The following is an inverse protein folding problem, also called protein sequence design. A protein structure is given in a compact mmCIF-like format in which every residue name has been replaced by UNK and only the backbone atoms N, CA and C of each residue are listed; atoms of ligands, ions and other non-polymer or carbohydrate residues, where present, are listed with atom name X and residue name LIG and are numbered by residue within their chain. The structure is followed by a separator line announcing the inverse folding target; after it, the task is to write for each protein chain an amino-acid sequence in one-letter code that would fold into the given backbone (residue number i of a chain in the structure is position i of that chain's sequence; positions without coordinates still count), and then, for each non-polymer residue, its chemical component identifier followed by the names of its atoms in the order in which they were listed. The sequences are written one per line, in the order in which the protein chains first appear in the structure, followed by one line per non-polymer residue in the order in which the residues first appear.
data_IF_145717408167
#
_entry.id   IF_145717408167
#
_cell.length_a   1.000
_cell.length_b   1.000
_cell.length_c   1.000
_cell.angle_alpha   90.00
_cell.angle_beta   90.00
_cell.angle_gamma   90.00
#
_symmetry.space_group_name_H-M   'P 1'
#
loop_
_entity.id
_entity.type
_entity.pdbx_description
1 polymer ?
#
# COMPACT_ATOMS: atom_id res chain seq x y z
N UNK A 1 -49.37 40.16 5.72
CA UNK A 1 -47.65 39.38 5.05
C UNK A 1 -48.20 39.00 3.76
N UNK A 2 -46.99 40.33 2.91
CA UNK A 2 -47.27 40.22 1.66
C UNK A 2 -46.54 38.96 1.13
N UNK A 3 -46.75 37.67 0.81
CA UNK A 3 -45.53 36.95 0.03
C UNK A 3 -44.87 37.23 -0.83
N UNK A 4 -43.84 37.60 -0.69
CA UNK A 4 -43.26 38.08 -2.62
C UNK A 4 -42.38 36.91 -3.42
N UNK A 5 -43.04 36.97 -4.99
CA UNK A 5 -42.59 35.70 -5.38
C UNK A 5 -41.75 36.15 -6.33
N UNK A 6 -40.55 35.21 -6.41
CA UNK A 6 -39.67 35.22 -7.03
C UNK A 6 -39.34 34.06 -8.49
N UNK A 7 -39.15 34.20 -9.69
CA UNK A 7 -39.63 32.49 -10.13
C UNK A 7 -37.92 32.83 -10.60
N UNK A 8 -37.35 31.69 -10.25
CA UNK A 8 -36.22 31.22 -9.76
C UNK A 8 -35.95 30.25 -10.96
N UNK A 9 -35.13 30.47 -11.88
CA UNK A 9 -34.50 29.99 -13.05
C UNK A 9 -33.38 29.64 -13.38
N UNK A 10 -32.98 28.27 -13.25
CA UNK A 10 -31.63 28.36 -14.10
C UNK A 10 -31.62 27.95 -15.62
N UNK A 11 -30.28 28.96 -16.21
CA UNK A 11 -30.16 29.03 -17.34
C UNK A 11 -29.65 27.42 -17.78
N UNK A 12 -30.04 26.32 -18.57
CA UNK A 12 -29.08 25.21 -18.81
C UNK A 12 -28.15 25.30 -19.61
N UNK A 13 -28.03 26.69 -20.11
CA UNK A 13 -26.97 26.49 -21.02
C UNK A 13 -25.13 27.16 -20.66
N UNK A 14 -25.76 28.43 -19.58
CA UNK A 14 -24.45 28.90 -18.70
C UNK A 14 -24.62 28.56 -17.59
N UNK A 15 -25.71 27.86 -16.90
CA UNK A 15 -25.36 27.60 -15.49
C UNK A 15 -25.88 28.62 -15.06
N UNK A 16 -26.39 30.07 -15.01
CA UNK A 16 -26.57 31.08 -14.80
C UNK A 16 -27.62 31.18 -13.78
N UNK A 17 -28.21 31.25 -12.79
CA UNK A 17 -28.90 31.54 -12.05
C UNK A 17 -29.70 33.30 -12.02
N UNK A 18 -31.11 33.15 -12.92
CA UNK A 18 -32.27 33.59 -13.26
C UNK A 18 -32.79 33.88 -12.14
N UNK A 19 -33.23 35.51 -11.30
CA UNK A 19 -34.32 35.16 -10.84
C UNK A 19 -34.78 36.86 -11.18
N UNK A 20 -36.30 35.84 -11.91
CA UNK A 20 -37.42 36.73 -12.13
C UNK A 20 -38.31 37.33 -11.45
N UNK A 21 -38.51 38.74 -10.83
CA UNK A 21 -39.54 39.25 -10.05
C UNK A 21 -40.58 38.68 -10.33
N UNK A 22 -41.47 38.51 -10.20
CA UNK A 22 -43.23 38.08 -10.18
C UNK A 22 -43.98 39.27 -10.52
N UNK A 23 -44.82 38.84 -11.19
CA UNK A 23 -45.58 40.15 -12.35
C UNK A 23 -46.38 41.18 -11.34
N UNK A 24 -46.52 41.40 -9.94
CA UNK A 24 -46.77 42.03 -9.23
C UNK A 24 -46.70 42.69 -7.85
N UNK A 25 -44.98 42.88 -7.86
CA UNK A 25 -44.68 43.69 -6.42
C UNK A 25 -43.58 44.04 -6.36
N UNK A 26 -43.13 45.09 -6.04
CA UNK A 26 -41.27 45.38 -5.33
C UNK A 26 -41.28 44.51 -4.32
N UNK A 27 -39.85 43.90 -4.64
CA UNK A 27 -39.93 43.16 -3.54
C UNK A 27 -38.73 43.28 -2.20
N UNK A 28 -39.24 43.19 -1.23
CA UNK A 28 -38.84 43.27 0.40
C UNK A 28 -37.64 43.10 0.42
N UNK A 29 -37.43 44.42 1.05
CA UNK A 29 -36.24 44.70 1.42
C UNK A 29 -34.78 43.41 2.30
N UNK A 30 -35.59 42.87 3.01
CA UNK A 30 -35.13 41.30 3.18
C UNK A 30 -34.92 40.20 2.19
N UNK A 31 -36.04 40.28 0.89
CA UNK A 31 -35.93 39.35 0.27
C UNK A 31 -35.08 39.33 -0.74
N UNK A 32 -34.75 40.69 -1.21
CA UNK A 32 -33.75 41.15 -2.37
C UNK A 32 -31.95 40.99 -1.72
N UNK A 33 -32.11 41.48 -0.19
CA UNK A 33 -30.58 41.05 0.18
C UNK A 33 -30.73 39.49 0.24
N UNK A 34 -31.49 37.89 0.87
CA UNK A 34 -31.04 37.18 0.74
C UNK A 34 -31.15 36.54 -0.54
N UNK A 35 -31.61 36.90 -1.96
CA UNK A 35 -31.66 36.86 -3.56
C UNK A 35 -30.45 37.10 -3.62
N UNK A 36 -29.51 38.39 -2.98
CA UNK A 36 -28.41 38.83 -3.80
C UNK A 36 -27.26 37.74 -2.88
N UNK A 37 -27.35 37.32 -1.76
CA UNK A 37 -26.42 36.21 -0.91
C UNK A 37 -26.25 35.02 -1.33
N UNK A 38 -27.93 34.74 -1.91
CA UNK A 38 -27.86 33.19 -2.97
C UNK A 38 -27.50 33.40 -4.09
N UNK A 39 -27.47 34.43 -4.78
CA UNK A 39 -26.62 34.69 -6.43
C UNK A 39 -24.96 34.47 -5.82
N UNK A 40 -24.13 35.32 -4.99
CA UNK A 40 -23.09 35.22 -4.74
C UNK A 40 -22.18 34.01 -4.04
N UNK A 41 -23.30 32.84 -3.57
CA UNK A 41 -23.26 31.54 -3.30
C UNK A 41 -23.43 30.63 -4.55
N UNK A 42 -24.50 30.74 -5.36
CA UNK A 42 -24.29 30.23 -6.00
C UNK A 42 -23.10 30.49 -7.56
N UNK A 43 -22.67 31.85 -7.73
CA UNK A 43 -21.12 31.82 -8.30
C UNK A 43 -20.41 31.36 -8.05
N UNK A 44 -20.15 31.64 -6.25
CA UNK A 44 -19.05 31.19 -5.76
C UNK A 44 -18.80 29.23 -6.09
N UNK A 45 -20.37 28.84 -5.82
CA UNK A 45 -20.34 27.25 -6.22
C UNK A 45 -19.49 27.20 -8.04
N UNK A 46 -20.57 27.52 -8.74
CA UNK A 46 -19.94 27.78 -10.48
C UNK A 46 -18.50 27.95 -10.55
N UNK A 47 -17.79 28.66 -9.96
CA UNK A 47 -16.16 28.75 -9.80
C UNK A 47 -15.56 27.46 -9.39
N UNK A 48 -16.15 27.09 -8.42
CA UNK A 48 -15.41 26.11 -7.58
C UNK A 48 -15.36 24.36 -7.76
N UNK A 49 -16.98 24.61 -8.33
CA UNK A 49 -17.20 23.09 -8.34
C UNK A 49 -17.40 23.08 -9.97
N UNK A 50 -16.89 21.50 -10.51
CA UNK A 50 -16.63 21.43 -12.12
C UNK A 50 -18.43 21.04 -12.58
N UNK A 51 -18.38 21.95 -13.63
CA UNK A 51 -19.77 21.49 -14.23
C UNK A 51 -20.61 19.98 -15.07
N UNK A 52 -20.45 19.44 -14.07
CA UNK A 52 -21.12 17.85 -13.89
C UNK A 52 -22.61 17.95 -14.11
N UNK A 53 -23.41 17.17 -14.96
CA UNK A 53 -25.04 17.30 -14.41
C UNK A 53 -25.28 16.78 -13.29
N UNK A 54 -25.03 16.14 -12.35
CA UNK A 54 -24.68 15.90 -10.91
C UNK A 54 -24.60 17.40 -10.24
N UNK A 55 -23.28 18.07 -10.94
CA UNK A 55 -23.87 19.66 -10.00
C UNK A 55 -25.15 20.34 -10.18
N UNK A 56 -26.11 19.83 -11.71
CA UNK A 56 -26.64 20.96 -11.81
C UNK A 56 -28.29 20.27 -11.06
N UNK A 57 -28.10 19.14 -11.20
CA UNK A 57 -29.47 18.32 -10.13
C UNK A 57 -29.78 18.47 -8.76
N UNK A 58 -28.09 18.75 -7.97
CA UNK A 58 -28.19 19.25 -6.80
C UNK A 58 -28.60 20.93 -6.57
N UNK A 59 -27.54 21.52 -7.44
CA UNK A 59 -28.15 22.98 -7.62
C UNK A 59 -29.43 23.14 -7.42
N UNK A 60 -30.53 22.21 -8.24
CA UNK A 60 -31.90 22.33 -8.52
C UNK A 60 -32.25 22.02 -7.37
N UNK A 61 -31.93 20.76 -6.98
CA UNK A 61 -32.84 20.77 -5.32
C UNK A 61 -32.60 21.60 -4.01
N UNK A 62 -31.38 22.13 -4.12
CA UNK A 62 -31.07 22.99 -3.13
C UNK A 62 -31.88 24.66 -3.84
N UNK A 63 -31.94 24.96 -5.22
CA UNK A 63 -32.97 25.78 -5.19
C UNK A 63 -34.74 25.87 -4.43
N UNK A 64 -34.84 24.26 -4.50
CA UNK A 64 -36.28 23.75 -4.77
C UNK A 64 -36.45 24.44 -2.42
N UNK A 65 -35.65 24.00 -2.47
CA UNK A 65 -35.73 24.03 -0.67
C UNK A 65 -35.70 26.19 -0.52
N UNK A 66 -34.80 26.41 -1.08
CA UNK A 66 -34.39 27.68 -0.83
C UNK A 66 -35.54 28.74 -1.25
N UNK A 67 -36.30 27.86 -2.43
CA UNK A 67 -37.83 28.50 -3.16
C UNK A 67 -38.66 28.56 -2.39
N UNK A 68 -39.05 27.18 -1.86
CA UNK A 68 -40.43 26.55 -1.20
C UNK A 68 -40.47 27.48 0.29
N UNK A 69 -38.63 28.10 0.88
CA UNK A 69 -39.15 28.70 2.29
C UNK A 69 -39.18 30.42 1.77
N UNK A 70 -39.12 30.52 0.43
CA UNK A 70 -39.60 32.08 0.43
C UNK A 70 -40.69 32.33 -0.37
N UNK A 71 -41.67 30.79 -0.70
CA UNK A 71 -42.71 31.22 -1.12
C UNK A 71 -43.77 31.25 0.12
N UNK A 72 -43.27 30.95 1.00
CA UNK A 72 -43.93 30.06 2.63
C UNK A 72 -43.56 31.80 2.92
N UNK A 73 -42.71 32.37 2.78
CA UNK A 73 -42.21 33.90 3.30
C UNK A 73 -41.64 33.34 4.72
N UNK A 74 -40.95 32.32 4.66
CA UNK A 74 -39.97 31.60 6.19
C UNK A 74 -38.72 31.95 6.17
N UNK A 75 -38.49 33.16 5.91
CA UNK A 75 -36.94 33.40 6.22
C UNK A 75 -36.14 32.50 6.83
N UNK A 76 -36.23 32.84 8.14
CA UNK A 76 -35.25 31.87 9.18
C UNK A 76 -35.06 30.26 8.35
N UNK A 77 -36.46 29.68 7.89
CA UNK A 77 -35.89 28.64 7.47
C UNK A 77 -35.28 28.60 5.95
N UNK A 78 -34.87 29.54 5.21
CA UNK A 78 -34.51 30.15 4.10
C UNK A 78 -32.90 30.33 3.82
N UNK A 79 -32.90 31.08 5.60
CA UNK A 79 -31.20 31.15 5.89
C UNK A 79 -30.44 30.08 6.34
N UNK A 80 -31.34 29.18 7.17
CA UNK A 80 -30.79 28.20 7.64
C UNK A 80 -30.35 27.14 6.58
N UNK A 81 -31.00 26.51 5.90
CA UNK A 81 -30.78 26.10 4.33
C UNK A 81 -29.58 26.79 3.64
N UNK A 82 -29.76 27.81 3.80
CA UNK A 82 -28.41 29.14 2.99
C UNK A 82 -27.31 28.86 3.67
N UNK A 83 -26.95 28.95 5.03
CA UNK A 83 -25.84 28.72 6.02
C UNK A 83 -25.28 27.07 6.24
N UNK A 84 -26.23 26.37 6.30
CA UNK A 84 -25.84 24.59 6.30
C UNK A 84 -25.20 24.78 4.89
N UNK A 85 -25.59 25.00 3.73
CA UNK A 85 -25.12 25.01 2.88
C UNK A 85 -23.59 25.55 2.21
N UNK A 86 -23.58 26.53 2.72
CA UNK A 86 -22.06 27.41 2.39
C UNK A 86 -20.87 26.80 3.38
N UNK A 87 -21.64 26.29 4.42
CA UNK A 87 -20.20 25.65 5.37
C UNK A 87 -20.08 24.25 5.21
N UNK A 88 -21.03 23.38 4.53
CA UNK A 88 -20.61 21.89 4.49
C UNK A 88 -19.55 21.95 3.26
N UNK A 89 -20.40 22.10 1.78
CA UNK A 89 -20.00 21.86 0.71
C UNK A 89 -19.08 22.77 0.18
N UNK A 90 -18.61 24.06 0.19
CA UNK A 90 -18.22 25.18 -0.58
C UNK A 90 -16.59 24.83 -0.98
N UNK A 91 -16.03 23.42 0.14
CA UNK A 91 -14.97 23.56 0.48
C UNK A 91 -14.27 22.39 -0.68
N UNK A 92 -15.01 21.46 -0.29
CA UNK A 92 -14.86 19.98 -1.03
C UNK A 92 -15.03 20.08 -2.84
N UNK A 93 -14.19 19.97 -3.13
CA UNK A 93 -14.08 19.71 -4.96
C UNK A 93 -14.13 18.23 -5.55
N UNK A 94 -13.46 17.16 -4.82
CA UNK A 94 -13.51 15.62 -5.21
C UNK A 94 -14.01 14.99 -3.58
N UNK A 95 -13.84 15.13 -2.80
CA UNK A 95 -14.10 14.43 -1.45
C UNK A 95 -13.29 14.75 -0.28
N UNK A 96 -14.55 15.05 0.97
CA UNK A 96 -14.33 14.73 2.02
C UNK A 96 -13.40 13.91 2.75
N UNK A 97 -11.77 13.83 3.22
CA UNK A 97 -11.23 12.65 3.81
C UNK A 97 -10.62 13.17 4.96
N UNK A 98 -10.76 11.72 5.74
CA UNK A 98 -9.86 12.08 7.20
C UNK A 98 -9.32 10.50 7.15
N UNK A 99 -8.54 10.55 8.41
CA UNK A 99 -7.71 9.59 8.32
C UNK A 99 -7.95 9.17 10.16
N UNK A 100 -8.48 8.37 10.49
CA UNK A 100 -8.93 7.57 12.03
C UNK A 100 -7.45 7.07 12.42
N UNK A 101 -7.56 6.87 13.35
CA UNK A 101 -6.35 6.65 14.18
C UNK A 101 -5.87 4.98 14.13
N UNK A 102 -6.30 4.16 13.04
CA UNK A 102 -6.01 3.12 13.16
C UNK A 102 -5.33 3.38 11.36
N UNK A 103 -5.69 4.37 11.12
CA UNK A 103 -5.20 5.01 9.28
C UNK A 103 -6.12 4.26 8.43
N UNK A 104 -7.21 3.97 8.67
CA UNK A 104 -8.48 3.73 8.02
C UNK A 104 -8.58 4.88 7.00
N UNK A 105 -8.68 5.16 5.79
CA UNK A 105 -8.93 6.57 5.04
C UNK A 105 -10.52 6.37 4.99
N UNK A 106 -11.17 7.54 5.55
CA UNK A 106 -12.71 7.67 5.07
C UNK A 106 -12.80 8.76 3.97
N UNK A 107 -13.29 8.18 3.26
CA UNK A 107 -13.76 9.27 2.18
C UNK A 107 -15.53 9.22 1.94
N UNK A 108 -15.99 10.39 2.14
CA UNK A 108 -17.19 10.96 1.32
C UNK A 108 -17.02 11.77 0.26
N UNK A 109 -17.90 11.28 -0.62
CA UNK A 109 -18.31 12.17 -1.76
C UNK A 109 -19.40 12.85 -1.63
N UNK A 110 -19.12 13.86 -1.83
CA UNK A 110 -20.35 14.98 -2.35
C UNK A 110 -21.32 14.38 -2.96
N UNK A 111 -22.65 15.08 -2.70
CA UNK A 111 -23.89 15.02 -3.29
C UNK A 111 -23.96 14.89 -5.18
N UNK A 112 -23.02 16.16 -5.28
CA UNK A 112 -23.34 16.32 -6.78
C UNK A 112 -21.83 15.65 -7.49
N UNK A 113 -21.37 14.76 -6.85
CA UNK A 113 -20.03 13.95 -7.46
C UNK A 113 -20.65 13.26 -8.47
N UNK A 114 -20.60 13.34 -9.61
CA UNK A 114 -20.91 12.03 -10.84
C UNK A 114 -19.63 11.00 -11.01
N UNK A 115 -20.03 9.59 -11.12
CA UNK A 115 -19.28 8.83 -11.80
C UNK A 115 -19.46 8.80 -13.18
N UNK A 116 -17.86 8.48 -13.61
CA UNK A 116 -16.70 7.98 -12.96
C UNK A 116 -15.83 9.26 -12.57
N UNK A 117 -15.36 9.11 -11.84
CA UNK A 117 -14.24 9.96 -10.84
C UNK A 117 -12.88 10.50 -11.90
N UNK A 118 -12.20 11.50 -11.93
CA UNK A 118 -11.26 11.70 -12.68
C UNK A 118 -10.25 10.31 -12.69
N UNK A 119 -9.58 10.11 -13.59
CA UNK A 119 -8.65 9.19 -13.35
C UNK A 119 -7.34 9.61 -12.37
N UNK A 120 -6.67 10.79 -12.19
CA UNK A 120 -5.71 11.18 -11.92
C UNK A 120 -6.41 11.74 -10.52
N UNK A 121 -7.53 12.01 -9.80
CA UNK A 121 -7.74 11.84 -8.54
C UNK A 121 -7.96 10.30 -8.21
N UNK A 122 -8.62 9.01 -9.18
CA UNK A 122 -8.37 7.58 -8.85
C UNK A 122 -6.78 7.29 -8.37
N UNK A 123 -6.04 8.04 -9.11
CA UNK A 123 -4.70 7.30 -8.98
C UNK A 123 -4.09 8.05 -7.65
N UNK A 124 -4.26 8.94 -7.50
CA UNK A 124 -3.87 10.01 -6.07
C UNK A 124 -4.89 8.94 -5.10
N UNK A 125 -6.22 8.72 -5.19
CA UNK A 125 -6.25 7.69 -3.87
C UNK A 125 -5.73 6.45 -3.83
N UNK A 126 -5.40 5.88 -4.82
CA UNK A 126 -4.75 4.55 -4.84
C UNK A 126 -3.36 4.53 -4.02
N UNK A 127 -2.36 5.43 -4.53
CA UNK A 127 -1.43 5.85 -3.77
C UNK A 127 -1.70 6.64 -2.03
N UNK A 128 -2.89 7.01 -1.77
CA UNK A 128 -3.03 7.78 -0.57
C UNK A 128 -3.14 6.00 0.04
N UNK A 129 -4.03 5.66 0.02
CA UNK A 129 -4.39 4.35 0.55
C UNK A 129 -3.35 3.48 1.16
N UNK A 130 -2.60 3.09 -0.27
CA UNK A 130 -1.24 2.37 0.13
C UNK A 130 -0.12 3.34 0.51
N UNK A 131 0.14 4.50 0.99
CA UNK A 131 0.80 4.93 2.08
C UNK A 131 0.15 4.69 3.84
N UNK A 132 -1.34 5.07 3.82
CA UNK A 132 -1.76 4.86 5.02
C UNK A 132 -1.88 3.17 5.31
N UNK A 133 -1.85 2.73 4.86
CA UNK A 133 -1.82 1.26 5.02
C UNK A 133 -0.21 0.77 5.20
N UNK A 134 0.61 1.35 4.45
CA UNK A 134 2.08 0.84 4.73
C UNK A 134 2.69 1.50 6.17
N UNK A 135 2.03 2.55 6.76
CA UNK A 135 2.38 3.74 7.66
C UNK A 135 1.84 2.53 8.84
N UNK A 136 0.60 2.41 8.65
CA UNK A 136 0.11 1.63 10.01
C UNK A 136 0.25 0.63 10.06
N UNK A 137 1.16 -0.59 9.56
CA UNK A 137 2.10 -1.98 9.19
C UNK A 137 3.25 -1.64 9.84
N UNK A 138 3.66 -0.59 9.42
CA UNK A 138 5.12 -0.50 9.56
C UNK A 138 5.73 0.29 10.52
N UNK A 139 5.25 1.52 10.85
CA UNK A 139 5.72 2.55 12.15
C UNK A 139 5.46 1.88 13.42
N UNK A 140 5.82 1.71 14.16
CA UNK A 140 6.23 1.70 15.69
C UNK A 140 5.49 2.59 16.95
N UNK A 141 4.73 2.43 17.59
CA UNK A 141 4.46 3.40 18.44
C UNK A 141 3.69 4.55 18.02
N UNK A 142 2.42 4.90 18.56
CA UNK A 142 1.67 5.56 18.69
C UNK A 142 1.39 6.99 17.98
N UNK A 143 2.47 7.61 18.71
CA UNK A 143 2.45 8.82 18.14
C UNK A 143 3.20 9.15 17.25
N UNK A 144 4.57 7.97 16.70
CA UNK A 144 4.89 8.40 15.84
C UNK A 144 3.69 7.96 14.34
N UNK A 145 2.80 7.18 14.95
CA UNK A 145 1.88 6.93 13.66
C UNK A 145 1.00 7.98 13.57
N UNK A 146 -0.10 8.37 14.85
CA UNK A 146 -0.25 9.60 14.67
C UNK A 146 0.35 11.35 13.28
N UNK A 147 1.65 10.96 13.98
CA UNK A 147 2.33 11.88 13.00
C UNK A 147 2.08 12.16 11.50
N UNK A 148 2.25 10.79 11.32
CA UNK A 148 2.52 10.67 9.43
C UNK A 148 1.24 10.61 8.91
N UNK A 149 0.29 9.79 9.86
CA UNK A 149 -1.85 9.86 9.66
C UNK A 149 -1.73 11.59 9.54
N UNK A 150 -1.65 12.49 9.83
CA UNK A 150 -1.83 13.71 10.16
C UNK A 150 -0.98 14.32 9.15
N UNK A 151 0.12 14.13 8.53
CA UNK A 151 0.72 14.39 7.45
C UNK A 151 -0.02 13.72 5.69
N UNK A 152 -0.31 12.75 6.31
CA UNK A 152 -1.02 12.26 5.01
C UNK A 152 -2.52 12.34 4.73
N UNK A 153 -2.99 13.33 5.85
CA UNK A 153 -4.74 13.75 6.42
C UNK A 153 -4.71 14.92 5.51
N UNK A 154 -3.31 15.89 6.04
CA UNK A 154 -2.94 17.26 5.08
C UNK A 154 -2.93 17.06 3.55
N UNK A 155 -2.23 16.28 2.90
CA UNK A 155 -2.14 16.08 1.78
C UNK A 155 -3.42 14.92 1.35
N UNK A 156 -4.08 14.73 1.56
CA UNK A 156 -5.77 14.14 1.32
C UNK A 156 -6.73 15.45 0.97
N UNK A 157 -6.55 16.07 2.39
CA UNK A 157 -7.28 17.55 2.48
C UNK A 157 -7.08 18.38 1.06
N UNK A 158 -5.55 18.30 0.55
CA UNK A 158 -5.07 19.71 -0.14
C UNK A 158 -5.38 18.99 -1.61
N UNK A 159 -5.34 17.86 -1.38
CA UNK A 159 -5.76 16.90 -2.79
C UNK A 159 -7.22 16.47 -3.64
N UNK A 160 -7.79 16.41 -2.49
CA UNK A 160 -9.23 16.07 -2.43
C UNK A 160 -10.53 17.39 -2.19
N UNK A 161 -10.35 17.66 -1.35
CA UNK A 161 -11.03 18.52 -1.09
C UNK A 161 -10.51 20.15 -1.83
N UNK A 162 -9.70 20.66 -1.66
CA UNK A 162 -9.08 21.96 -2.55
C UNK A 162 -9.07 21.74 -4.07
N UNK A 163 -8.94 20.50 -4.48
CA UNK A 163 -9.18 20.14 -5.78
C UNK A 163 -7.62 20.24 -5.98
N UNK A 164 -6.46 20.63 -5.50
CA UNK A 164 -4.76 20.47 -6.04
C UNK A 164 -4.40 19.39 -6.42
N UNK A 165 -4.41 18.41 -6.52
CA UNK A 165 -4.13 16.64 -6.76
C UNK A 165 -3.04 16.43 -7.41
N UNK A 166 -2.11 17.61 -8.70
CA UNK A 166 -0.86 17.77 -9.15
C UNK A 166 -0.08 17.99 -7.65
N UNK A 167 -0.21 18.94 -7.37
CA UNK A 167 0.50 19.22 -6.07
C UNK A 167 0.87 18.78 -4.59
N UNK A 168 -0.53 18.01 -4.47
CA UNK A 168 -1.12 17.00 -3.30
C UNK A 168 -0.14 15.89 -3.94
N UNK A 169 0.11 15.46 -4.96
CA UNK A 169 0.83 13.94 -5.90
C UNK A 169 2.18 14.44 -5.41
N UNK A 170 2.34 15.33 -5.29
CA UNK A 170 4.37 15.72 -5.69
C UNK A 170 4.68 15.27 -4.26
N UNK A 171 3.70 16.67 -3.21
CA UNK A 171 3.87 16.26 -2.11
C UNK A 171 4.11 14.66 -1.13
N UNK A 172 2.97 14.62 -1.68
CA UNK A 172 2.43 12.55 -1.44
C UNK A 172 4.00 11.66 -1.73
N UNK A 173 4.76 12.54 -2.92
CA UNK A 173 6.05 11.72 -3.42
C UNK A 173 7.44 12.29 -2.28
N UNK A 174 6.90 13.36 -1.83
CA UNK A 174 8.29 13.80 -1.15
C UNK A 174 8.02 13.30 0.44
N UNK A 175 6.75 12.91 0.69
CA UNK A 175 6.35 12.13 2.00
C UNK A 175 6.39 10.67 2.00
N UNK A 176 6.77 9.72 0.75
CA UNK A 176 6.98 9.05 0.15
C UNK A 176 8.64 8.75 1.02
N UNK A 177 9.39 9.75 0.61
CA UNK A 177 10.98 9.32 -0.02
C UNK A 177 11.52 10.17 1.53
N UNK A 178 10.56 11.11 2.31
CA UNK A 178 11.15 11.35 3.97
C UNK A 178 10.84 10.10 4.50
N UNK A 179 9.90 9.52 4.53
CA UNK A 179 9.86 8.06 5.32
C UNK A 179 10.67 7.13 4.61
N UNK A 180 11.15 6.70 3.56
CA UNK A 180 12.18 5.74 3.23
C UNK A 180 13.42 6.41 3.92
N UNK A 181 13.82 7.79 4.31
CA UNK A 181 15.29 8.08 4.82
C UNK A 181 15.25 7.38 6.43
N UNK A 182 13.71 8.46 7.00
CA UNK A 182 13.41 8.08 8.72
C UNK A 182 13.49 6.66 8.94
N UNK A 183 12.35 6.07 8.30
CA UNK A 183 11.63 4.32 9.23
C UNK A 183 12.69 3.62 7.97
N UNK A 184 12.80 3.97 7.30
CA UNK A 184 13.75 2.35 5.86
C UNK A 184 15.18 1.97 6.87
N UNK A 185 16.16 2.23 7.79
CA UNK A 185 16.88 2.27 8.69
C UNK A 185 16.96 1.37 8.71
N UNK A 186 15.64 1.73 10.22
CA UNK A 186 14.98 0.62 11.11
C UNK A 186 14.69 -0.72 10.56
N UNK A 187 13.48 -0.56 9.72
CA UNK A 187 13.23 -1.74 8.92
C UNK A 187 14.08 -2.62 8.37
N UNK A 188 14.87 -2.06 7.69
CA UNK A 188 15.95 -2.75 7.01
C UNK A 188 16.34 -3.38 8.15
N UNK A 189 17.09 -2.94 9.26
CA UNK A 189 18.00 -3.22 10.41
C UNK A 189 16.79 -5.13 11.28
N UNK A 190 15.27 -4.54 11.16
CA UNK A 190 14.44 -5.50 11.46
C UNK A 190 14.64 -6.71 10.92
N UNK A 191 14.23 -6.55 9.55
CA UNK A 191 14.47 -7.58 8.68
C UNK A 191 15.86 -8.26 8.48
N UNK A 192 17.01 -7.71 8.23
CA UNK A 192 18.18 -8.28 7.96
C UNK A 192 18.37 -8.91 9.10
N UNK A 193 18.32 -8.67 10.60
CA UNK A 193 18.14 -9.29 12.12
C UNK A 193 17.52 -10.70 12.30
N UNK A 194 15.95 -10.66 10.99
CA UNK A 194 15.40 -11.98 11.39
C UNK A 194 15.70 -13.04 10.66
N UNK A 195 16.63 -12.33 9.46
CA UNK A 195 16.95 -13.84 8.40
C UNK A 195 18.30 -13.61 8.93
N UNK A 196 19.40 -13.26 9.41
CA UNK A 196 20.37 -13.63 10.50
C UNK A 196 20.20 -14.34 11.55
N UNK A 197 19.50 -14.09 12.29
CA UNK A 197 18.91 -15.24 13.56
C UNK A 197 18.02 -16.45 12.66
N UNK A 198 17.47 -16.72 12.01
CA UNK A 198 17.05 -18.03 11.47
C UNK A 198 18.07 -18.19 11.02
N UNK A 199 19.59 -17.73 9.87
CA UNK A 199 19.75 -18.65 9.71
C UNK A 199 20.98 -19.33 10.97
N UNK A 200 21.62 -18.08 11.72
CA UNK A 200 22.31 -19.28 12.92
C UNK A 200 21.25 -19.84 13.87
N UNK A 201 20.46 -19.67 14.09
CA UNK A 201 19.80 -21.19 14.24
C UNK A 201 19.95 -22.76 13.69
N UNK A 202 19.67 -22.22 12.08
CA UNK A 202 19.89 -23.39 11.34
C UNK A 202 21.12 -24.07 11.19
N UNK A 203 22.34 -22.88 11.41
CA UNK A 203 23.83 -23.11 11.37
C UNK A 203 24.18 -24.23 13.08
N UNK A 204 23.25 -23.27 13.87
CA UNK A 204 23.53 -24.03 15.06
C UNK A 204 23.28 -25.41 15.41
N UNK A 205 22.00 -25.67 14.34
CA UNK A 205 20.99 -26.87 14.92
C UNK A 205 21.74 -28.05 13.74
N UNK A 206 22.35 -27.69 12.85
CA UNK A 206 23.21 -28.73 12.19
C UNK A 206 24.37 -29.12 13.01
N UNK A 207 25.15 -27.58 13.27
CA UNK A 207 26.21 -28.61 13.60
C UNK A 207 26.36 -29.17 15.11
N UNK A 208 25.01 -29.06 15.99
CA UNK A 208 24.48 -29.57 17.27
C UNK A 208 24.36 -30.63 16.49
N UNK A 209 23.46 -31.15 15.55
CA UNK A 209 23.25 -32.44 15.34
C UNK A 209 24.24 -33.63 14.83
N UNK A 210 25.60 -32.57 13.91
CA UNK A 210 26.74 -32.85 13.94
C UNK A 210 27.38 -33.49 14.88
N UNK A 211 27.48 -33.11 15.91
CA UNK A 211 28.27 -32.94 17.27
C UNK A 211 27.47 -34.10 18.34
N UNK A 212 26.34 -34.46 18.27
CA UNK A 212 25.68 -35.66 18.98
C UNK A 212 25.63 -36.95 18.32
N UNK A 213 25.09 -36.63 16.99
CA UNK A 213 25.05 -37.60 16.10
C UNK A 213 26.21 -38.89 16.41
N UNK A 214 27.25 -38.59 16.40
CA UNK A 214 28.28 -39.72 16.33
C UNK A 214 28.72 -40.30 18.14
N UNK A 215 28.14 -39.68 18.53
CA UNK A 215 27.64 -39.96 20.47
C UNK A 215 26.42 -40.63 20.31
N UNK A 216 25.56 -40.64 19.88
CA UNK A 216 24.73 -41.64 19.42
C UNK A 216 24.86 -42.79 19.03
N UNK A 217 25.40 -42.70 17.93
CA UNK A 217 25.65 -43.70 17.17
C UNK A 217 27.07 -44.88 17.88
N UNK A 218 27.60 -44.22 18.86
CA UNK A 218 28.47 -45.23 19.44
C UNK A 218 28.12 -45.38 20.41
N UNK A 219 26.98 -45.23 21.03
CA UNK A 219 25.95 -45.61 22.40
C UNK A 219 25.11 -46.69 21.69
N UNK A 220 24.88 -46.63 20.35
CA UNK A 220 23.83 -47.60 19.99
C UNK A 220 24.76 -48.35 19.15
N UNK A 221 26.01 -48.96 19.16
CA UNK A 221 26.93 -49.45 17.84
C UNK A 221 26.64 -50.22 17.57
N UNK A 222 26.12 -51.56 18.73
CA UNK A 222 25.95 -53.02 18.71
C UNK A 222 24.70 -52.99 17.66
N UNK A 223 23.21 -51.90 17.61
CA UNK A 223 21.96 -52.38 17.13
C UNK A 223 22.32 -51.55 15.96
N UNK A 224 22.84 -50.70 15.32
CA UNK A 224 22.89 -49.84 14.35
C UNK A 224 24.17 -49.88 13.89
N UNK A 225 24.68 -50.97 13.12
CA UNK A 225 26.11 -51.11 12.40
C UNK A 225 26.73 -49.81 11.18
N UNK A 226 24.66 -49.25 10.46
CA UNK A 226 25.00 -48.65 9.15
C UNK A 226 25.15 -47.23 9.72
N UNK A 227 25.57 -46.81 10.77
CA UNK A 227 26.04 -44.91 10.78
C UNK A 227 27.13 -44.66 11.29
N UNK A 228 28.33 -45.70 11.18
CA UNK A 228 29.43 -45.26 10.71
C UNK A 228 30.20 -44.25 9.52
N UNK A 229 29.39 -44.57 8.20
CA UNK A 229 29.61 -44.05 7.16
C UNK A 229 29.04 -42.77 7.57
N UNK A 230 27.91 -42.02 7.76
CA UNK A 230 27.34 -40.95 8.20
C UNK A 230 28.46 -39.57 8.43
N UNK A 231 29.43 -40.06 8.85
CA UNK A 231 30.11 -38.82 9.29
C UNK A 231 30.34 -37.98 8.09
N UNK A 232 31.19 -38.17 6.95
CA UNK A 232 31.89 -37.58 6.05
C UNK A 232 30.23 -37.36 5.02
N UNK A 233 29.24 -37.63 4.76
CA UNK A 233 28.27 -37.44 4.50
C UNK A 233 27.37 -35.78 5.45
N UNK A 234 27.60 -36.01 6.74
CA UNK A 234 26.99 -35.10 7.55
C UNK A 234 27.90 -33.93 7.73
N UNK A 235 29.41 -33.84 7.41
CA UNK A 235 30.66 -32.85 7.24
C UNK A 235 29.60 -32.01 5.85
N UNK A 236 29.22 -33.28 4.74
CA UNK A 236 29.01 -32.27 3.27
C UNK A 236 27.46 -31.33 3.66
N UNK A 237 26.86 -32.14 4.28
CA UNK A 237 25.27 -31.98 4.29
C UNK A 237 25.95 -30.03 5.42
N UNK A 238 26.74 -29.91 6.76
CA UNK A 238 26.85 -29.14 7.38
C UNK A 238 27.45 -27.98 6.26
N UNK A 239 28.62 -28.07 5.49
CA UNK A 239 29.07 -27.02 4.58
C UNK A 239 27.71 -26.88 3.75
N UNK A 240 26.72 -27.29 3.22
CA UNK A 240 25.82 -26.84 2.65
C UNK A 240 25.05 -26.16 2.97
N UNK A 241 24.60 -26.48 4.32
CA UNK A 241 23.20 -25.79 5.13
C UNK A 241 23.99 -24.38 5.66
N UNK A 242 25.63 -24.59 5.45
CA UNK A 242 26.66 -23.14 5.35
C UNK A 242 26.00 -22.74 4.88
N UNK A 243 26.33 -22.97 3.66
CA UNK A 243 26.26 -21.90 2.21
C UNK A 243 24.64 -22.05 1.82
N UNK A 244 23.80 -22.62 2.18
CA UNK A 244 22.77 -21.72 1.89
C UNK A 244 22.20 -20.53 3.00
N UNK A 245 22.68 -21.26 4.10
CA UNK A 245 22.85 -19.71 4.94
C UNK A 245 23.26 -18.54 4.27
N UNK A 246 24.74 -18.46 3.99
CA UNK A 246 25.32 -17.41 3.15
C UNK A 246 24.94 -16.57 2.18
N UNK A 247 24.15 -17.81 1.47
CA UNK A 247 23.63 -17.35 0.08
C UNK A 247 22.46 -16.37 0.28
N UNK A 248 21.60 -16.75 1.18
CA UNK A 248 20.14 -16.35 1.10
C UNK A 248 20.75 -15.23 2.33
N UNK A 249 21.41 -14.77 2.92
CA UNK A 249 21.52 -13.57 4.01
C UNK A 249 22.50 -12.54 3.02
N UNK A 250 23.42 -13.22 2.14
CA UNK A 250 23.81 -12.05 1.38
C UNK A 250 22.84 -11.38 0.27
N UNK A 251 22.21 -12.41 0.01
CA UNK A 251 21.54 -11.56 -0.70
C UNK A 251 19.92 -11.38 -0.40
N UNK A 252 19.58 -11.36 1.02
CA UNK A 252 18.60 -10.39 1.82
C UNK A 252 19.39 -8.91 2.09
N UNK A 253 20.88 -9.22 1.96
CA UNK A 253 21.49 -7.71 2.05
C UNK A 253 21.58 -6.94 0.80
N UNK A 254 21.45 -7.85 -0.51
CA UNK A 254 22.15 -7.00 -1.40
C UNK A 254 20.80 -6.55 -2.22
N UNK A 255 19.67 -6.85 -1.52
CA UNK A 255 18.28 -6.74 -2.01
C UNK A 255 17.76 -5.23 -0.74
N UNK A 256 18.39 -5.11 -0.18
CA UNK A 256 18.26 -3.89 0.89
C UNK A 256 19.20 -3.10 0.52
N UNK A 257 19.67 -2.68 -0.01
CA UNK A 257 20.68 -1.63 -0.89
C UNK A 257 20.06 -0.88 -1.60
N UNK A 258 18.78 -1.42 -2.03
CA UNK A 258 17.99 -0.23 -3.32
C UNK A 258 16.39 -0.36 -2.62
N UNK A 259 15.76 0.43 -1.47
CA UNK A 259 14.56 0.50 -0.68
C UNK A 259 14.19 1.58 -1.79
N UNK A 260 12.90 1.67 -2.05
CA UNK A 260 11.91 2.92 -2.64
C UNK A 260 10.78 2.19 -1.71
N UNK A 261 9.79 3.40 -1.55
CA UNK A 261 8.98 3.28 -0.75
C UNK A 261 7.69 2.36 -1.12
N UNK A 262 7.92 1.74 -2.46
CA UNK A 262 7.20 0.66 -2.89
C UNK A 262 7.53 -0.65 -2.10
N UNK A 263 8.95 -0.71 -2.21
CA UNK A 263 9.97 -1.92 -1.73
C UNK A 263 9.38 -2.18 0.09
N UNK A 264 9.39 -1.06 0.89
CA UNK A 264 9.48 -1.07 2.25
C UNK A 264 8.06 -1.80 2.96
N UNK A 265 7.58 -2.22 2.31
CA UNK A 265 6.15 -3.50 2.67
C UNK A 265 6.69 -4.63 2.35
N UNK A 266 7.22 -4.93 0.74
CA UNK A 266 7.11 -5.85 -0.09
C UNK A 266 8.99 -6.43 0.08
N UNK A 267 9.42 -6.40 0.70
CA UNK A 267 10.69 -6.95 0.90
C UNK A 267 10.82 -8.48 0.65
N UNK A 268 9.97 -9.35 0.45
CA UNK A 268 9.64 -10.68 -0.27
C UNK A 268 8.43 -10.26 -1.15
N UNK A 269 8.18 -10.57 -2.56
CA UNK A 269 6.89 -10.44 -3.06
C UNK A 269 6.06 -12.01 -2.66
N UNK A 270 6.78 -12.56 -1.92
CA UNK A 270 5.85 -13.66 -1.64
C UNK A 270 5.15 -14.18 -0.38
N UNK A 271 5.97 -12.60 0.40
CA UNK A 271 5.41 -12.74 2.24
C UNK A 271 5.56 -14.24 2.91
N UNK A 272 6.72 -14.76 2.43
CA UNK A 272 7.38 -15.70 3.07
C UNK A 272 8.32 -15.33 4.14
N UNK A 273 7.43 -16.15 5.10
CA UNK A 273 8.47 -16.02 6.60
C UNK A 273 9.93 -16.50 6.24
N UNK A 274 10.75 -15.87 7.21
CA UNK A 274 11.99 -16.01 7.09
C UNK A 274 12.36 -17.88 7.13
N UNK A 275 11.74 -18.78 8.15
CA UNK A 275 11.72 -19.97 8.14
C UNK A 275 11.20 -21.05 7.04
N UNK A 276 10.10 -20.30 5.93
CA UNK A 276 9.67 -21.13 4.96
C UNK A 276 10.38 -20.48 3.89
N UNK A 277 10.86 -19.84 3.59
CA UNK A 277 12.46 -19.35 2.53
C UNK A 277 13.49 -19.95 3.00
N UNK A 278 13.99 -20.39 4.47
CA UNK A 278 14.78 -21.58 4.12
C UNK A 278 14.39 -23.05 3.99
N UNK A 279 13.42 -23.23 4.37
CA UNK A 279 13.00 -24.68 4.24
C UNK A 279 12.92 -24.99 2.32
N UNK A 280 12.19 -23.71 1.40
CA UNK A 280 12.29 -23.96 -0.01
C UNK A 280 13.46 -23.64 -0.38
N UNK A 281 14.20 -23.13 -0.08
CA UNK A 281 15.68 -23.30 -0.67
C UNK A 281 16.77 -24.99 -0.52
N UNK A 282 16.21 -25.15 1.00
CA UNK A 282 16.61 -26.92 1.49
C UNK A 282 16.37 -27.76 0.44
N UNK A 283 14.21 -27.45 0.16
CA UNK A 283 14.13 -28.41 -0.52
C UNK A 283 14.52 -28.50 -2.03
N UNK A 284 14.77 -27.42 -2.57
CA UNK A 284 15.34 -26.89 -4.13
C UNK A 284 16.66 -27.51 -4.21
N UNK A 285 17.72 -27.26 -2.55
CA UNK A 285 18.96 -27.59 -3.22
C UNK A 285 19.16 -28.80 -2.63
N UNK A 286 18.24 -29.72 -2.05
CA UNK A 286 17.96 -31.35 -1.68
C UNK A 286 17.90 -32.03 -3.46
N UNK A 287 16.82 -31.51 -4.46
CA UNK A 287 16.30 -31.48 -5.15
C UNK A 287 17.88 -31.67 -6.10
N UNK A 288 18.20 -30.68 -6.32
CA UNK A 288 19.40 -30.24 -7.69
C UNK A 288 20.40 -31.42 -6.51
N UNK A 289 20.84 -31.62 -5.41
CA UNK A 289 21.56 -32.61 -4.80
C UNK A 289 21.31 -34.24 -5.57
N UNK A 290 20.16 -34.23 -5.43
CA UNK A 290 20.04 -35.64 -6.00
C UNK A 290 20.18 -35.89 -7.53
N UNK A 291 19.75 -34.82 -8.47
CA UNK A 291 19.58 -34.69 -9.60
C UNK A 291 21.08 -34.83 -10.24
N UNK A 292 21.81 -34.06 -9.18
CA UNK A 292 23.99 -34.28 -9.44
C UNK A 292 24.19 -35.37 -8.94
N UNK A 293 23.92 -36.07 -8.30
CA UNK A 293 23.73 -37.67 -7.71
C UNK A 293 23.34 -38.52 -8.91
N UNK A 294 22.95 -38.07 -9.74
CA UNK A 294 21.98 -38.96 -10.54
C UNK A 294 23.04 -39.04 -11.83
N UNK A 295 23.40 -37.78 -11.81
CA UNK A 295 24.38 -37.35 -13.10
C UNK A 295 23.19 -36.73 -13.79
N UNK A 296 22.73 -36.49 -13.93
CA UNK A 296 22.00 -35.87 -14.66
C UNK A 296 21.59 -34.25 -14.94
N UNK A 297 22.75 -33.41 -13.98
CA UNK A 297 22.96 -32.78 -14.13
C UNK A 297 24.86 -32.38 -13.65
N UNK A 298 25.66 -31.61 -14.47
CA UNK A 298 26.82 -32.14 -14.46
C UNK A 298 27.21 -30.63 -14.30
N UNK A 299 27.46 -29.68 -13.29
CA UNK A 299 28.09 -28.27 -12.83
C UNK A 299 29.59 -28.75 -12.52
N UNK A 300 30.63 -27.90 -13.55
CA UNK A 300 32.05 -27.64 -13.56
C UNK A 300 31.90 -25.68 -13.54
N UNK A 301 33.09 -25.60 -12.28
CA UNK A 301 33.30 -24.08 -12.63
C UNK A 301 34.46 -24.56 -12.72
N UNK A 302 35.29 -24.14 -13.65
CA UNK A 302 36.73 -24.21 -14.20
C UNK A 302 36.80 -25.75 -13.90
N UNK A 303 37.78 -25.96 -12.34
CA UNK A 303 38.41 -27.12 -12.35
C UNK A 303 37.66 -27.77 -11.32
N UNK A 304 36.94 -26.99 -10.52
CA UNK A 304 35.78 -27.35 -9.52
C UNK A 304 34.23 -28.31 -10.22
N UNK A 305 34.77 -29.38 -9.64
CA UNK A 305 33.69 -30.16 -10.63
C UNK A 305 32.60 -29.96 -9.07
N UNK A 306 30.91 -29.72 -9.39
CA UNK A 306 30.10 -29.35 -8.07
C UNK A 306 29.46 -30.41 -7.93
N UNK A 307 29.25 -31.56 -8.65
CA UNK A 307 28.79 -32.93 -8.63
C UNK A 307 29.78 -33.52 -7.50
N UNK A 308 31.07 -33.22 -7.60
CA UNK A 308 31.78 -33.77 -6.41
C UNK A 308 31.14 -33.24 -5.06
N UNK A 309 30.02 -32.56 -4.81
CA UNK A 309 29.88 -32.47 -3.67
C UNK A 309 30.07 -33.10 -2.10
N UNK A 310 29.74 -34.41 -2.54
CA UNK A 310 30.21 -35.38 -1.07
C UNK A 310 31.21 -35.74 -0.82
N UNK A 311 32.22 -35.66 -1.31
CA UNK A 311 33.88 -35.77 -1.13
C UNK A 311 34.74 -34.25 -1.03
N UNK A 312 34.20 -33.31 -1.87
CA UNK A 312 34.39 -32.02 -1.85
C UNK A 312 33.86 -31.02 -1.01
N UNK A 313 34.20 -30.54 -0.38
CA UNK A 313 33.37 -29.82 1.40
C UNK A 313 33.14 -28.45 0.27
N UNK A 314 34.59 -27.52 -0.40
CA UNK A 314 34.11 -26.70 -1.36
C UNK A 314 33.14 -26.43 -2.33
N UNK A 315 32.38 -27.63 -3.05
CA UNK A 315 31.91 -27.53 -3.75
C UNK A 315 30.70 -27.86 -2.88
N UNK A 316 30.16 -28.49 -2.08
CA UNK A 316 28.81 -28.62 -1.06
C UNK A 316 28.83 -27.15 -0.54
N UNK A 317 29.79 -26.09 -0.40
CA UNK A 317 29.24 -24.79 0.29
C UNK A 317 28.66 -23.84 -0.88
N UNK A 318 30.04 -24.32 -2.05
CA UNK A 318 29.34 -23.06 -3.10
C UNK A 318 28.00 -23.73 -3.84
N UNK A 319 27.89 -25.21 -3.85
CA UNK A 319 26.40 -25.62 -4.19
C UNK A 319 25.53 -24.88 -3.59
N UNK A 320 25.71 -24.55 -2.04
CA UNK A 320 24.74 -24.08 -0.95
C UNK A 320 24.55 -22.49 -1.08
N UNK A 321 25.66 -21.75 -1.49
CA UNK A 321 25.56 -20.68 -1.70
C UNK A 321 24.94 -20.29 -3.18
N UNK A 322 25.20 -20.93 -4.08
CA UNK A 322 24.17 -20.72 -5.02
C UNK A 322 22.96 -20.88 -5.69
N UNK A 323 22.33 -22.03 -4.19
CA UNK A 323 20.97 -22.29 -4.13
C UNK A 323 20.38 -21.00 -3.55
N UNK A 324 21.09 -20.58 -2.56
CA UNK A 324 20.56 -19.23 -1.32
C UNK A 324 20.08 -18.44 -2.43
N UNK A 325 21.26 -17.83 -3.15
CA UNK A 325 21.25 -16.84 -4.13
C UNK A 325 20.53 -16.86 -5.13
N UNK A 326 20.13 -17.83 -5.58
CA UNK A 326 19.20 -17.85 -6.46
C UNK A 326 17.37 -17.74 -6.29
N UNK A 327 17.53 -17.73 -5.24
CA UNK A 327 16.23 -17.86 -4.06
C UNK A 327 15.21 -16.54 -4.85
N UNK A 328 15.07 -15.64 -5.66
CA UNK A 328 14.38 -14.79 -5.93
C UNK A 328 13.82 -15.16 -7.41
N UNK A 329 15.07 -15.68 -8.33
CA UNK A 329 15.02 -16.52 -9.29
C UNK A 329 13.98 -17.72 -9.54
N UNK A 330 14.06 -18.00 -8.27
CA UNK A 330 13.29 -19.46 -8.36
C UNK A 330 12.26 -19.54 -7.91
N UNK A 331 11.70 -18.20 -6.54
CA UNK A 331 10.41 -17.76 -6.52
C UNK A 331 9.68 -17.11 -7.48
N UNK A 332 10.28 -15.89 -8.28
CA UNK A 332 9.66 -15.87 -9.15
C UNK A 332 9.24 -16.59 -10.52
N UNK A 333 10.26 -17.28 -10.66
CA UNK A 333 9.54 -18.72 -11.77
C UNK A 333 8.47 -19.49 -11.21
N UNK A 334 8.29 -20.08 -9.55
CA UNK A 334 7.10 -20.41 -9.22
C UNK A 334 6.41 -19.61 -8.97
N UNK A 335 6.30 -17.96 -8.74
CA UNK A 335 5.04 -17.15 -8.62
C UNK A 335 4.96 -16.69 -9.92
N UNK A 336 5.57 -16.61 -10.82
CA UNK A 336 5.28 -16.19 -12.22
C UNK A 336 4.16 -17.33 -13.23
N UNK A 337 4.72 -18.50 -12.59
CA UNK A 337 3.43 -19.94 -13.40
C UNK A 337 2.17 -19.54 -12.41
N UNK A 338 1.77 -19.45 -11.05
CA UNK A 338 1.10 -19.11 -10.54
C UNK A 338 0.26 -17.96 -10.49
N UNK A 339 0.83 -17.12 -11.40
CA UNK A 339 -0.14 -15.94 -11.91
C UNK A 339 -0.71 -15.91 -13.10
N UNK A 340 -0.36 -16.99 -14.28
CA UNK A 340 -0.82 -16.92 -14.91
C UNK A 340 -2.71 -17.07 -15.15
N UNK A 341 -3.03 -16.22 -14.90
CA UNK A 341 -4.32 -16.08 -14.82
C UNK A 341 -4.92 -16.96 -15.88
N UNK A 342 -6.04 -17.80 -15.93
CA UNK A 342 -6.36 -18.34 -17.51
C UNK A 342 -6.79 -17.47 -18.19
N UNK A 343 -7.14 -16.98 -19.48
CA UNK A 343 -7.38 -16.31 -20.58
C UNK A 343 -9.21 -16.82 -20.32
N UNK A 344 -9.29 -15.90 -19.80
CA UNK A 344 -11.07 -15.81 -19.68
C UNK A 344 -11.77 -15.31 -21.23
#
# INVERSE_FOLDING_TARGET
MAAVFFEVEIDSTSGALLLKAAKDGAPSPEADELSKRFRALFDRIRVRVPPTPGRAAYLSSLLDEVKAALEVGDLDRGNAAYEAFSQQDLRIRYFAASIDANGDLHISAPPWLENPVPPDVRTFLDRLENACRKVGLLVKGEEARKHHFAALESHAKHGLEEGQISNATLALGHFEAEFVAEEGPAIRKRHLTATLRTALLIVVGVGLLKLLLPQVAQAYAEHLPPLAIANGFMATIMFLAIGICLGVVFFAFIRNLTLSFDSLGNFDTAHLSPWLRFTLVGVITALLCILMSAGLIKLEINDLKLYEYRTNVYAALLVGILCGYSDTAITQLLTGVLDRKPPS
#
